data_IF_975700047912
#
_entry.id   IF_975700047912
#
_cell.length_a   1.000
_cell.length_b   1.000
_cell.length_c   1.000
_cell.angle_alpha   90.00
_cell.angle_beta   90.00
_cell.angle_gamma   90.00
#
_symmetry.space_group_name_H-M   'P 1'
#
loop_
_entity.id
_entity.type
_entity.pdbx_description
1 polymer ?
#
# COMPACT_ATOMS: atom_id res chain seq x y z
N UNK A 1 -60.61 25.55 13.27
CA UNK A 1 -59.54 25.33 14.25
C UNK A 1 -58.54 25.90 12.66
N UNK A 2 -57.87 27.15 12.34
CA UNK A 2 -56.77 27.19 12.03
C UNK A 2 -55.66 28.03 12.39
N UNK A 3 -54.40 26.57 12.67
CA UNK A 3 -52.75 27.18 13.05
C UNK A 3 -52.11 28.21 12.09
N UNK A 4 -52.37 29.36 12.23
CA UNK A 4 -50.94 30.37 11.49
C UNK A 4 -49.62 29.45 12.00
N UNK A 5 -48.57 29.46 10.97
CA UNK A 5 -47.47 29.50 10.76
C UNK A 5 -46.67 31.15 11.12
N UNK A 6 -46.37 31.60 11.97
CA UNK A 6 -45.30 32.61 12.34
C UNK A 6 -44.09 32.76 11.32
N UNK A 7 -44.09 33.45 10.35
CA UNK A 7 -42.96 34.30 9.61
C UNK A 7 -42.07 34.96 10.40
N UNK A 8 -40.87 34.72 10.71
CA UNK A 8 -39.82 35.89 11.01
C UNK A 8 -38.19 35.11 10.87
N UNK A 9 -37.68 35.01 10.13
CA UNK A 9 -36.22 34.69 10.35
C UNK A 9 -35.79 36.34 11.03
N UNK A 10 -34.82 35.79 12.00
CA UNK A 10 -34.02 36.79 12.78
C UNK A 10 -32.53 36.43 12.48
N UNK A 11 -31.62 37.19 11.82
CA UNK A 11 -30.67 37.00 11.48
C UNK A 11 -29.73 37.52 12.66
N UNK A 12 -28.82 37.02 13.35
CA UNK A 12 -27.25 36.90 14.22
C UNK A 12 -26.92 37.84 13.49
N UNK A 13 -26.56 39.11 14.14
CA UNK A 13 -25.39 40.22 13.83
C UNK A 13 -24.06 39.67 14.99
N UNK A 14 -23.21 39.76 13.86
CA UNK A 14 -21.97 39.81 14.81
C UNK A 14 -21.04 40.86 14.53
N UNK A 15 -21.33 41.48 15.64
CA UNK A 15 -20.34 43.47 15.84
C UNK A 15 -18.94 42.50 16.34
N UNK A 16 -17.95 43.21 15.23
CA UNK A 16 -16.27 42.96 15.49
C UNK A 16 -16.07 44.09 16.31
N UNK A 17 -15.13 43.38 17.92
CA UNK A 17 -14.95 44.75 18.81
C UNK A 17 -13.52 44.73 18.32
N UNK A 18 -12.86 45.55 17.59
CA UNK A 18 -11.54 46.21 17.24
C UNK A 18 -11.56 46.43 18.67
N UNK A 19 -9.90 46.24 19.50
CA UNK A 19 -9.55 46.99 20.45
C UNK A 19 -7.96 46.54 20.65
N UNK A 20 -7.06 47.46 19.50
CA UNK A 20 -5.73 47.66 19.42
C UNK A 20 -5.39 48.87 20.52
N UNK A 21 -5.00 48.25 21.55
CA UNK A 21 -3.12 48.97 21.37
C UNK A 21 -2.80 48.84 23.13
N UNK A 22 -1.17 48.23 22.92
CA UNK A 22 -0.36 48.90 24.19
C UNK A 22 0.11 47.73 24.85
N UNK A 23 1.09 46.68 24.94
CA UNK A 23 2.13 46.83 25.52
C UNK A 23 3.25 45.78 24.61
N UNK A 24 4.01 46.73 23.85
CA UNK A 24 5.26 46.13 23.43
C UNK A 24 6.29 46.28 25.12
N UNK A 25 7.22 45.31 25.54
CA UNK A 25 8.00 45.09 25.49
C UNK A 25 8.75 44.08 25.79
N UNK A 26 9.94 43.59 25.68
CA UNK A 26 10.95 42.29 26.39
C UNK A 26 10.64 40.98 26.29
N UNK A 27 10.77 40.31 25.17
CA UNK A 27 11.90 39.09 25.47
C UNK A 27 12.47 38.86 23.71
N UNK A 28 13.31 39.36 23.55
CA UNK A 28 14.58 38.33 22.55
C UNK A 28 14.60 37.01 22.95
N UNK A 29 13.65 36.02 22.47
CA UNK A 29 13.99 34.66 22.33
C UNK A 29 15.33 34.61 21.41
N UNK A 30 16.26 34.90 22.36
CA UNK A 30 17.35 34.08 21.42
C UNK A 30 17.26 33.13 20.68
N UNK A 31 17.59 33.13 19.33
CA UNK A 31 18.11 32.17 18.37
C UNK A 31 18.85 31.73 18.49
N UNK A 32 18.90 30.54 19.36
CA UNK A 32 20.25 29.95 19.40
C UNK A 32 20.46 28.90 17.90
N UNK A 33 21.15 30.12 17.47
CA UNK A 33 22.24 28.85 15.77
C UNK A 33 22.73 27.99 16.52
N UNK A 34 22.18 26.71 16.82
CA UNK A 34 23.29 25.52 17.14
C UNK A 34 24.42 25.46 16.45
N UNK A 35 24.93 26.92 16.74
CA UNK A 35 26.45 26.05 16.31
C UNK A 35 27.14 25.16 17.67
N UNK A 36 27.04 24.19 17.69
CA UNK A 36 27.00 23.00 18.85
C UNK A 36 26.49 21.65 18.20
N UNK A 37 26.66 21.17 17.55
CA UNK A 37 26.84 20.18 17.51
C UNK A 37 28.08 19.51 17.53
N UNK A 38 27.95 19.11 18.71
CA UNK A 38 29.65 18.76 19.50
C UNK A 38 29.71 16.96 19.18
N UNK A 39 30.65 16.72 19.76
CA UNK A 39 31.28 15.09 19.52
C UNK A 39 30.12 13.98 19.42
N UNK A 40 28.76 14.26 20.64
CA UNK A 40 28.08 13.53 20.21
C UNK A 40 26.68 13.31 19.64
N UNK A 41 27.13 14.59 19.23
CA UNK A 41 25.59 14.92 17.85
C UNK A 41 26.37 14.83 17.24
N UNK A 42 27.51 14.81 16.73
CA UNK A 42 28.00 14.50 15.39
C UNK A 42 28.25 12.36 15.51
N UNK A 43 28.75 11.88 16.20
CA UNK A 43 28.70 10.66 16.41
C UNK A 43 26.67 9.95 16.71
N UNK A 44 25.95 10.41 17.21
CA UNK A 44 24.75 10.17 16.86
C UNK A 44 24.23 10.39 15.26
N UNK A 45 24.48 11.53 14.80
CA UNK A 45 23.98 11.53 13.66
C UNK A 45 24.77 10.39 12.19
N UNK A 46 26.55 10.17 12.92
CA UNK A 46 27.00 9.51 12.58
C UNK A 46 26.24 7.92 12.04
N UNK A 47 25.61 7.33 13.67
CA UNK A 47 25.46 6.05 14.06
C UNK A 47 24.28 5.62 13.48
N UNK A 48 23.47 7.22 13.01
CA UNK A 48 21.93 6.89 12.67
C UNK A 48 21.97 7.25 10.99
N UNK A 49 23.01 7.78 10.69
CA UNK A 49 23.59 7.79 8.87
C UNK A 49 23.72 6.24 8.44
N UNK A 50 24.63 5.82 9.45
CA UNK A 50 25.67 3.94 8.88
C UNK A 50 23.95 3.30 9.57
N UNK A 51 22.79 3.44 10.51
CA UNK A 51 22.03 2.76 10.40
C UNK A 51 20.81 2.64 9.53
N UNK A 52 20.75 3.77 8.98
CA UNK A 52 20.35 4.20 7.84
C UNK A 52 20.72 3.24 6.19
N UNK A 53 21.82 3.87 6.16
CA UNK A 53 22.52 2.83 5.20
C UNK A 53 22.60 1.62 4.94
N UNK A 54 22.89 0.68 5.96
CA UNK A 54 22.80 -0.53 6.05
C UNK A 54 21.30 -1.19 6.51
N UNK A 55 20.22 -0.24 6.84
CA UNK A 55 19.08 -0.50 6.53
C UNK A 55 18.33 -0.69 4.96
N UNK A 56 18.98 0.62 4.14
CA UNK A 56 18.78 0.37 3.14
C UNK A 56 19.11 -0.60 2.15
N UNK A 57 20.58 -0.69 2.27
CA UNK A 57 21.21 -2.33 1.91
C UNK A 57 20.45 -3.21 2.23
N UNK A 58 20.11 -3.53 3.10
CA UNK A 58 19.27 -5.06 3.44
C UNK A 58 17.90 -4.59 2.53
N UNK A 59 17.27 -3.81 2.52
CA UNK A 59 15.76 -3.44 2.24
C UNK A 59 15.91 -3.88 0.53
N UNK A 60 17.55 -3.44 -0.14
CA UNK A 60 17.57 -3.93 -1.73
C UNK A 60 17.52 -4.78 -1.70
N UNK A 61 18.70 -5.41 -1.08
CA UNK A 61 19.02 -6.91 -1.16
C UNK A 61 17.16 -7.45 -1.11
N UNK A 62 17.17 -7.25 -0.16
CA UNK A 62 15.10 -8.38 -0.01
C UNK A 62 14.24 -7.84 -1.09
N UNK A 63 14.05 -6.55 -1.69
CA UNK A 63 13.62 -5.96 -2.57
C UNK A 63 14.24 -7.18 -4.11
N UNK A 64 15.55 -7.22 -4.17
CA UNK A 64 15.95 -8.15 -5.31
C UNK A 64 15.78 -9.15 -5.45
N UNK A 65 15.21 -10.45 -3.96
CA UNK A 65 14.85 -11.07 -3.76
C UNK A 65 13.82 -11.48 -4.19
N UNK A 66 13.22 -10.48 -3.49
CA UNK A 66 11.65 -10.61 -4.06
C UNK A 66 10.77 -10.61 -5.38
N UNK A 67 11.67 -10.13 -6.27
CA UNK A 67 11.55 -10.08 -7.78
C UNK A 67 12.21 -11.07 -8.78
N UNK A 68 13.21 -11.81 -8.20
CA UNK A 68 14.10 -12.88 -8.68
C UNK A 68 13.12 -14.15 -8.11
N UNK A 69 12.71 -14.23 -6.95
CA UNK A 69 12.77 -15.49 -6.95
C UNK A 69 11.35 -15.90 -6.86
N UNK A 70 10.21 -14.54 -6.59
CA UNK A 70 8.64 -14.73 -6.38
C UNK A 70 8.00 -14.28 -7.02
N UNK A 71 8.25 -12.95 -7.72
CA UNK A 71 7.41 -12.14 -9.03
C UNK A 71 7.45 -12.77 -10.06
N UNK A 72 8.42 -13.45 -10.66
CA UNK A 72 8.07 -14.29 -12.22
C UNK A 72 6.89 -15.46 -11.98
N UNK A 73 6.59 -15.79 -10.65
CA UNK A 73 5.85 -16.80 -10.25
C UNK A 73 4.47 -15.52 -9.96
N UNK A 74 4.00 -15.01 -9.51
CA UNK A 74 3.07 -14.03 -9.06
C UNK A 74 3.68 -12.69 -9.53
N UNK A 75 3.21 -12.04 -10.53
CA UNK A 75 3.54 -10.49 -10.89
C UNK A 75 2.57 -9.56 -10.58
N UNK A 76 2.22 -9.52 -9.33
CA UNK A 76 1.35 -8.82 -9.00
C UNK A 76 1.68 -7.12 -8.97
N UNK A 77 2.71 -6.68 -8.87
CA UNK A 77 3.72 -5.50 -8.89
C UNK A 77 4.34 -5.28 -10.53
N UNK A 78 4.53 -3.97 -10.68
CA UNK A 78 5.39 -3.92 -11.93
C UNK A 78 6.55 -3.37 -11.28
N UNK A 79 7.37 -4.36 -11.67
CA UNK A 79 9.03 -4.45 -11.08
C UNK A 79 9.59 -2.28 -11.16
N UNK A 80 9.55 -1.71 -12.54
CA UNK A 80 10.05 -0.51 -12.76
C UNK A 80 9.34 0.65 -12.01
N UNK A 81 8.28 0.11 -12.27
CA UNK A 81 7.34 1.63 -11.12
C UNK A 81 7.60 1.25 -9.52
N UNK A 82 7.66 -0.35 -9.20
CA UNK A 82 7.90 -0.35 -7.47
C UNK A 82 9.76 0.58 -7.41
N UNK A 83 10.21 0.28 -7.72
CA UNK A 83 11.49 0.56 -7.73
C UNK A 83 11.51 1.83 -7.91
N UNK A 84 11.16 2.64 -8.68
CA UNK A 84 11.12 3.89 -8.92
C UNK A 84 10.21 4.74 -7.88
N UNK A 85 9.28 4.23 -7.53
CA UNK A 85 8.52 4.52 -5.97
C UNK A 85 9.47 4.24 -5.05
N UNK A 86 10.03 3.21 -4.72
CA UNK A 86 11.24 2.85 -3.37
C UNK A 86 11.99 4.39 -3.50
N UNK A 87 12.67 4.76 -4.93
CA UNK A 87 14.05 5.54 -4.43
C UNK A 87 12.94 6.49 -4.74
N UNK A 88 11.67 6.98 -4.62
CA UNK A 88 11.41 8.50 -4.83
C UNK A 88 11.58 9.07 -6.00
N UNK A 89 12.13 8.93 -7.20
CA UNK A 89 11.72 9.15 -8.23
C UNK A 89 10.15 9.03 -9.05
N UNK A 90 9.51 8.44 -8.34
CA UNK A 90 7.89 8.33 -8.71
C UNK A 90 7.23 8.72 -7.68
N UNK A 91 5.85 9.46 -7.36
CA UNK A 91 5.58 9.30 -6.22
C UNK A 91 5.08 8.57 -6.04
N UNK A 92 4.75 7.89 -4.40
CA UNK A 92 4.58 6.63 -3.89
C UNK A 92 3.21 6.80 -3.67
N UNK A 93 2.22 5.62 -3.79
CA UNK A 93 0.89 5.54 -3.46
C UNK A 93 0.19 6.56 -1.92
N UNK A 94 -0.55 5.96 -1.27
CA UNK A 94 -1.20 6.23 -0.52
C UNK A 94 -0.32 5.59 0.41
N UNK A 95 0.09 6.38 1.80
CA UNK A 95 1.52 6.13 2.70
C UNK A 95 1.15 5.01 3.13
N UNK A 96 -0.54 4.48 4.00
CA UNK A 96 -1.12 3.13 4.41
C UNK A 96 -0.58 1.86 3.22
N UNK A 97 -1.20 2.50 2.15
CA UNK A 97 -1.07 1.15 1.29
C UNK A 97 0.05 0.83 0.68
N UNK A 98 0.81 1.77 0.49
CA UNK A 98 2.39 2.16 0.01
C UNK A 98 3.13 1.23 1.02
N UNK A 99 3.43 1.46 2.60
CA UNK A 99 3.94 0.82 3.51
C UNK A 99 3.62 -0.30 3.49
N UNK A 100 2.49 -0.76 3.71
CA UNK A 100 1.92 -2.31 3.33
C UNK A 100 2.72 -3.27 2.93
N UNK A 101 2.18 -2.43 1.19
CA UNK A 101 3.30 -3.29 -0.24
C UNK A 101 4.29 -3.05 0.36
N UNK A 102 5.50 -2.35 0.78
CA UNK A 102 6.70 -2.14 0.79
C UNK A 102 7.12 -3.35 1.99
N UNK A 103 6.36 -3.49 2.67
CA UNK A 103 7.11 -4.01 3.96
C UNK A 103 6.60 -5.99 3.95
N UNK A 104 4.99 -5.77 3.20
CA UNK A 104 4.96 -7.24 2.32
C UNK A 104 6.02 -8.10 1.16
N UNK A 105 6.36 -6.78 0.09
CA UNK A 105 7.68 -7.53 -0.84
C UNK A 105 8.83 -7.86 0.57
N UNK A 106 9.42 -6.82 1.42
CA UNK A 106 10.21 -7.15 2.03
C UNK A 106 10.69 -8.71 2.68
N UNK A 107 9.42 -8.82 3.45
CA UNK A 107 8.59 -10.10 3.86
C UNK A 107 9.10 -11.38 2.82
N UNK A 108 8.50 -11.12 1.75
CA UNK A 108 8.74 -11.95 0.86
C UNK A 108 10.36 -12.34 0.29
N UNK A 109 10.32 -11.31 0.15
CA UNK A 109 12.13 -11.17 -0.21
C UNK A 109 13.08 -12.01 0.97
N UNK A 110 12.51 -11.66 2.26
CA UNK A 110 13.27 -12.72 2.83
C UNK A 110 12.95 -14.17 3.13
N UNK A 111 11.42 -14.35 3.04
CA UNK A 111 11.36 -15.85 2.79
C UNK A 111 11.73 -16.50 1.70
N UNK A 112 11.59 -16.00 0.39
CA UNK A 112 12.07 -16.35 -1.20
C UNK A 112 13.63 -16.15 -0.73
N UNK A 113 14.29 -15.73 -0.45
CA UNK A 113 15.83 -15.78 0.17
C UNK A 113 16.18 -17.17 0.45
N UNK A 114 15.57 -17.95 0.84
CA UNK A 114 16.21 -19.09 1.20
C UNK A 114 16.73 -19.33 2.59
N UNK A 115 17.09 -18.30 2.99
CA UNK A 115 17.70 -18.16 4.36
C UNK A 115 16.34 -18.53 5.36
N UNK A 116 16.64 -19.48 5.53
CA UNK A 116 15.02 -20.10 6.46
C UNK A 116 14.75 -19.58 8.02
N UNK A 117 13.66 -18.77 8.24
CA UNK A 117 13.74 -18.28 9.62
C UNK A 117 14.33 -17.51 10.38
N UNK A 118 15.13 -16.78 9.60
CA UNK A 118 15.60 -15.43 10.64
C UNK A 118 15.15 -14.42 11.56
N UNK A 119 15.50 -14.20 12.78
CA UNK A 119 14.65 -13.25 13.17
C UNK A 119 14.17 -12.28 13.00
N UNK A 120 14.73 -11.81 11.38
CA UNK A 120 14.49 -10.51 10.73
C UNK A 120 12.79 -10.86 9.77
N UNK A 121 13.06 -12.25 9.12
CA UNK A 121 11.73 -12.86 8.35
C UNK A 121 10.47 -12.90 9.45
N UNK A 122 10.66 -13.10 10.78
CA UNK A 122 9.30 -13.10 11.59
C UNK A 122 9.13 -11.60 11.95
N UNK A 123 10.06 -11.08 12.04
CA UNK A 123 9.66 -9.28 12.47
C UNK A 123 8.81 -8.49 11.01
N UNK A 124 9.35 -8.85 9.41
CA UNK A 124 9.24 -7.98 8.68
C UNK A 124 7.96 -8.81 8.45
N UNK A 125 7.37 -10.35 8.66
CA UNK A 125 6.14 -10.69 8.42
C UNK A 125 5.18 -10.04 9.35
N UNK A 126 5.24 -9.88 10.87
CA UNK A 126 4.45 -9.67 12.22
C UNK A 126 4.43 -7.77 11.22
N UNK A 127 5.10 -7.30 11.24
CA UNK A 127 5.51 -5.76 11.10
C UNK A 127 4.42 -5.68 9.84
N UNK A 128 4.28 -6.82 8.46
CA UNK A 128 3.35 -6.72 7.39
C UNK A 128 1.90 -6.95 7.88
N UNK A 129 1.50 -7.87 8.93
CA UNK A 129 0.23 -8.05 9.62
C UNK A 129 -0.20 -6.76 10.39
N UNK A 130 0.53 -6.07 11.01
CA UNK A 130 -0.06 -4.69 12.14
C UNK A 130 -0.61 -3.63 11.08
N UNK A 131 0.47 -3.38 9.62
CA UNK A 131 0.23 -2.33 8.85
C UNK A 131 -1.06 -2.94 8.29
N UNK A 132 -1.40 -4.25 8.11
CA UNK A 132 -2.68 -4.86 7.45
C UNK A 132 -4.06 -4.68 8.11
N UNK A 133 -3.60 -4.65 9.13
CA UNK A 133 -4.93 -4.11 10.75
C UNK A 133 -5.12 -2.59 10.62
N UNK A 134 -4.62 -2.12 9.93
CA UNK A 134 -4.83 -0.49 10.35
C UNK A 134 -6.23 0.41 9.54
N UNK A 135 -6.73 1.18 10.26
CA UNK A 135 -7.82 1.29 10.10
C UNK A 135 -8.32 1.99 8.83
N UNK A 136 -7.23 2.92 8.25
CA UNK A 136 -7.07 3.35 6.71
C UNK A 136 -7.42 2.30 5.60
N UNK A 137 -6.41 1.00 5.60
CA UNK A 137 -6.55 0.27 4.94
C UNK A 137 -7.98 -0.32 4.30
N UNK A 138 -8.83 -0.47 5.22
CA UNK A 138 -10.35 -0.48 5.03
C UNK A 138 -11.28 0.62 4.58
N UNK A 139 -11.32 1.69 4.71
CA UNK A 139 -11.93 2.70 4.51
C UNK A 139 -11.70 3.10 2.64
N UNK A 140 -10.40 3.19 2.10
CA UNK A 140 -10.24 3.12 0.45
C UNK A 140 -9.80 1.91 0.02
N UNK A 141 -10.48 1.64 -1.05
CA UNK A 141 -9.72 0.46 -2.20
C UNK A 141 -9.13 0.95 -2.95
N UNK A 142 -8.03 0.78 -2.85
CA UNK A 142 -6.91 0.85 -3.71
C UNK A 142 -6.24 -0.24 -4.78
N UNK A 143 -5.47 -0.03 -5.80
CA UNK A 143 -4.75 -1.13 -5.99
C UNK A 143 -3.69 -1.83 -5.66
N UNK A 144 -2.98 -0.49 -4.96
CA UNK A 144 -1.20 -1.29 -3.77
C UNK A 144 -2.14 -1.65 -2.57
N UNK A 145 -2.93 -1.77 -2.25
CA UNK A 145 -3.96 -2.28 -0.71
C UNK A 145 -4.08 -3.68 -1.44
N UNK A 146 -4.79 -3.59 -2.62
CA UNK A 146 -5.31 -5.18 -3.01
C UNK A 146 -4.03 -6.13 -3.50
N UNK A 147 -3.05 -5.38 -4.07
CA UNK A 147 -1.55 -6.21 -4.73
C UNK A 147 -0.92 -6.38 -3.19
N UNK A 148 -0.62 -5.75 -2.07
CA UNK A 148 -0.36 -5.97 -0.86
C UNK A 148 -0.67 -6.84 0.28
N UNK A 149 -2.09 -7.03 -0.20
CA UNK A 149 -3.24 -7.64 0.77
C UNK A 149 -3.14 -9.61 0.26
N UNK A 150 -3.09 -9.18 -1.40
CA UNK A 150 -3.26 -10.46 -1.71
C UNK A 150 -1.35 -11.59 -1.73
N UNK A 151 -0.98 -10.79 -1.61
CA UNK A 151 0.88 -11.19 -1.72
C UNK A 151 1.05 -11.64 0.11
N UNK A 152 0.34 -10.74 0.91
CA UNK A 152 0.43 -10.94 2.52
C UNK A 152 -0.37 -12.41 2.33
N UNK A 153 -1.68 -12.56 1.97
CA UNK A 153 -2.35 -13.68 2.20
C UNK A 153 -1.61 -14.93 1.69
N UNK A 154 -0.72 -14.86 1.14
CA UNK A 154 -0.50 -15.85 0.46
C UNK A 154 1.15 -16.81 1.30
N UNK A 155 1.74 -15.69 1.64
CA UNK A 155 2.58 -15.44 2.45
C UNK A 155 2.14 -16.29 3.84
N UNK A 156 1.26 -15.67 4.42
CA UNK A 156 0.41 -16.51 5.47
C UNK A 156 0.29 -17.74 5.77
N UNK A 157 -0.29 -17.97 4.51
CA UNK A 157 -0.36 -19.51 3.90
C UNK A 157 0.67 -20.15 4.15
N UNK A 158 1.95 -19.65 3.39
CA UNK A 158 3.39 -20.73 3.33
C UNK A 158 3.72 -20.68 4.51
N UNK A 159 3.49 -19.56 5.84
CA UNK A 159 4.04 -19.74 7.37
C UNK A 159 2.81 -20.33 7.66
N UNK A 160 1.88 -21.51 7.46
CA UNK A 160 1.26 -22.06 8.44
C UNK A 160 -0.11 -21.48 9.10
N UNK A 161 -0.43 -20.22 8.75
CA UNK A 161 -1.59 -19.47 8.75
C UNK A 161 -2.55 -19.52 7.78
N UNK A 162 -3.22 -20.26 7.62
CA UNK A 162 -4.14 -20.46 6.43
C UNK A 162 -5.44 -19.54 6.42
N UNK A 163 -5.82 -19.61 7.75
CA UNK A 163 -6.81 -18.31 8.12
C UNK A 163 -6.65 -17.11 8.16
N UNK A 164 -5.58 -16.79 8.45
CA UNK A 164 -5.18 -15.06 8.18
C UNK A 164 -5.03 -15.05 6.61
N UNK A 165 -4.50 -16.09 5.95
CA UNK A 165 -4.53 -15.88 4.76
C UNK A 165 -5.95 -15.57 4.24
N UNK A 166 -6.49 -16.48 4.24
CA UNK A 166 -8.14 -16.51 4.01
C UNK A 166 -8.63 -15.13 3.88
N UNK A 167 -8.73 -15.03 5.46
CA UNK A 167 -9.19 -13.57 5.73
C UNK A 167 -8.56 -12.41 4.71
N UNK A 168 -7.49 -12.28 5.04
CA UNK A 168 -6.79 -11.31 3.75
C UNK A 168 -6.86 -11.51 2.53
N UNK A 169 -7.28 -12.59 1.93
CA UNK A 169 -7.78 -12.89 0.50
C UNK A 169 -9.40 -12.42 0.45
N UNK A 170 -10.40 -12.67 0.92
CA UNK A 170 -11.43 -12.18 0.95
C UNK A 170 -11.52 -10.57 1.18
N UNK A 171 -10.65 -10.24 2.02
CA UNK A 171 -10.36 -8.43 1.92
C UNK A 171 -10.26 -7.65 0.81
N UNK A 172 -9.26 -8.27 -0.27
CA UNK A 172 -8.43 -8.75 -1.65
C UNK A 172 -9.44 -8.50 -2.22
N UNK A 173 -10.06 -9.81 -2.36
CA UNK A 173 -11.34 -9.77 -3.33
C UNK A 173 -12.27 -9.05 -3.50
N UNK A 174 -13.03 -8.72 -2.09
CA UNK A 174 -13.82 -7.86 -1.66
C UNK A 174 -13.34 -5.92 -2.78
N UNK A 175 -12.45 -5.55 -2.22
CA UNK A 175 -11.54 -4.24 -2.44
C UNK A 175 -11.60 -4.42 -4.07
N UNK A 176 -11.33 -5.89 -4.81
CA UNK A 176 -11.44 -5.63 -5.99
C UNK A 176 -12.26 -5.59 -6.67
N UNK A 177 -13.70 -6.07 -6.47
CA UNK A 177 -14.80 -6.06 -6.62
C UNK A 177 -15.68 -4.83 -6.49
N UNK A 178 -14.98 -3.70 -5.48
CA UNK A 178 -15.40 -2.47 -5.46
C UNK A 178 -14.57 -1.92 -6.73
N UNK A 179 -13.77 -1.75 -6.82
CA UNK A 179 -12.84 -1.18 -8.09
C UNK A 179 -13.46 -1.81 -9.26
N UNK A 180 -14.19 -2.89 -9.07
CA UNK A 180 -14.77 -3.32 -10.78
C UNK A 180 -13.37 -3.79 -11.08
N UNK A 181 -12.38 -4.51 -10.89
CA UNK A 181 -11.19 -5.45 -11.57
C UNK A 181 -11.58 -6.26 -12.13
N UNK A 182 -12.54 -7.30 -11.76
CA UNK A 182 -13.62 -7.93 -12.45
C UNK A 182 -14.05 -7.70 -13.65
N UNK A 183 -14.26 -6.17 -14.11
CA UNK A 183 -14.85 -5.55 -15.33
C UNK A 183 -13.43 -5.04 -16.49
N UNK A 184 -13.98 -5.14 -17.87
CA UNK A 184 -13.12 -4.04 -18.43
C UNK A 184 -14.12 -3.60 -19.75
N UNK A 185 -14.51 -2.41 -19.70
CA UNK A 185 -14.92 -2.09 -20.98
C UNK A 185 -13.90 -1.63 -21.81
N UNK A 186 -14.16 -1.48 -23.42
CA UNK A 186 -13.30 -1.17 -24.11
C UNK A 186 -13.42 0.62 -24.47
N UNK A 187 -14.43 0.74 -23.89
CA UNK A 187 -14.30 2.56 -23.51
C UNK A 187 -13.15 3.43 -22.71
N UNK A 188 -12.53 2.45 -21.55
CA UNK A 188 -11.53 2.77 -20.73
C UNK A 188 -10.35 3.40 -21.26
N UNK A 189 -10.47 4.76 -21.04
CA UNK A 189 -9.43 5.91 -21.69
C UNK A 189 -8.11 5.52 -20.52
N UNK A 190 -7.57 3.89 -20.23
CA UNK A 190 -6.51 3.58 -19.24
C UNK A 190 -5.25 2.82 -19.86
N UNK A 191 -4.28 3.32 -19.30
CA UNK A 191 -3.34 3.49 -20.08
C UNK A 191 -2.90 1.75 -19.87
N UNK A 192 -1.88 1.69 -20.68
CA UNK A 192 -1.81 0.13 -21.21
C UNK A 192 -1.02 -0.85 -19.70
N UNK A 193 -0.45 -0.46 -18.82
CA UNK A 193 0.46 -0.52 -17.84
C UNK A 193 -0.69 -0.70 -16.84
N UNK A 194 -1.49 0.07 -16.50
CA UNK A 194 -2.75 0.23 -15.62
C UNK A 194 -3.34 -1.04 -16.01
N UNK A 195 -4.27 -0.86 -17.06
CA UNK A 195 -5.11 -1.71 -17.60
C UNK A 195 -4.36 -3.41 -17.27
N UNK A 196 -2.91 -3.69 -17.77
CA UNK A 196 -2.29 -4.95 -17.51
C UNK A 196 -2.52 -5.14 -15.93
N UNK A 197 -1.80 -4.17 -15.00
CA UNK A 197 -1.72 -4.20 -13.87
C UNK A 197 -2.90 -4.92 -13.17
N UNK A 198 -4.23 -4.44 -13.48
CA UNK A 198 -6.02 -4.40 -13.20
C UNK A 198 -5.95 -5.99 -13.46
N UNK A 199 -5.54 -6.71 -14.82
CA UNK A 199 -6.03 -7.82 -15.38
C UNK A 199 -4.95 -8.32 -14.61
N UNK A 200 -3.82 -8.68 -14.21
CA UNK A 200 -2.46 -9.21 -13.43
C UNK A 200 -3.00 -9.67 -11.85
N UNK A 201 -3.93 -8.39 -11.09
CA UNK A 201 -3.79 -8.40 -10.07
C UNK A 201 -5.79 -9.20 -9.89
N UNK A 202 -6.59 -9.31 -10.78
CA UNK A 202 -7.72 -10.07 -11.26
C UNK A 202 -7.29 -11.47 -11.68
N UNK A 203 -6.60 -11.71 -12.19
CA UNK A 203 -6.69 -13.22 -12.22
C UNK A 203 -5.84 -13.84 -11.19
N UNK A 204 -4.95 -12.49 -11.03
CA UNK A 204 -4.47 -13.45 -9.57
C UNK A 204 -5.28 -14.18 -8.16
N UNK A 205 -5.88 -13.03 -7.91
CA UNK A 205 -6.69 -12.99 -6.91
C UNK A 205 -8.10 -14.39 -7.00
N UNK A 206 -8.15 -14.56 -8.99
CA UNK A 206 -8.56 -16.02 -9.38
C UNK A 206 -8.12 -17.08 -8.59
N UNK A 207 -6.99 -17.29 -9.24
CA UNK A 207 -6.18 -18.73 -9.02
C UNK A 207 -5.80 -18.81 -7.47
N UNK A 208 -5.84 -17.38 -6.27
CA UNK A 208 -5.19 -18.13 -4.97
C UNK A 208 -7.04 -17.92 -4.82
N UNK A 209 -7.72 -17.66 -4.77
CA UNK A 209 -9.15 -18.35 -4.37
C UNK A 209 -9.48 -19.16 -4.66
N UNK A 210 -9.17 -20.12 -5.71
CA UNK A 210 -9.47 -20.90 -6.28
C UNK A 210 -8.46 -22.61 -6.09
N UNK A 211 -7.49 -22.00 -5.90
CA UNK A 211 -6.24 -22.74 -5.01
C UNK A 211 -6.76 -23.23 -3.53
N UNK A 212 -7.12 -21.70 -2.73
CA UNK A 212 -7.24 -22.20 -1.14
C UNK A 212 -8.85 -23.20 -1.51
N UNK A 213 -9.84 -23.18 -2.08
CA UNK A 213 -10.75 -23.83 -1.89
C UNK A 213 -10.54 -24.96 -2.82
N UNK A 214 -9.14 -25.72 -3.55
CA UNK A 214 -8.89 -26.88 -3.92
C UNK A 214 -8.32 -27.25 -2.66
N UNK A 215 -7.48 -26.75 -1.79
CA UNK A 215 -6.46 -27.25 -0.68
C UNK A 215 -7.12 -27.27 0.42
N UNK A 216 -8.14 -26.51 0.86
CA UNK A 216 -8.54 -26.36 1.77
C UNK A 216 -10.16 -26.56 2.24
N UNK A 217 -10.75 -26.86 0.52
CA UNK A 217 -12.16 -26.98 1.12
C UNK A 217 -13.15 -25.88 0.75
N UNK A 218 -12.59 -24.59 1.12
CA UNK A 218 -12.95 -23.30 1.16
C UNK A 218 -14.20 -23.11 0.34
N UNK A 219 -15.16 -22.34 0.14
CA UNK A 219 -16.28 -21.81 -0.57
C UNK A 219 -15.71 -20.75 -1.84
N UNK A 220 -15.83 -20.83 -2.77
CA UNK A 220 -15.47 -19.58 -4.02
C UNK A 220 -15.85 -18.39 -3.53
N UNK A 221 -15.25 -17.45 -3.36
CA UNK A 221 -15.72 -15.70 -3.37
C UNK A 221 -15.79 -15.05 -4.62
N UNK A 222 -15.60 -15.76 -5.54
CA UNK A 222 -15.69 -14.81 -6.69
C UNK A 222 -16.58 -15.33 -7.65
N UNK A 223 -17.15 -13.83 -7.99
CA UNK A 223 -18.62 -13.89 -9.10
C UNK A 223 -18.84 -14.61 -9.99
N UNK A 224 -19.81 -15.34 -10.60
CA UNK A 224 -20.34 -16.15 -11.60
C UNK A 224 -19.48 -15.80 -12.80
N UNK A 225 -19.17 -16.87 -13.99
CA UNK A 225 -18.35 -16.29 -14.99
C UNK A 225 -18.74 -15.33 -15.96
N UNK A 226 -20.48 -15.43 -15.99
CA UNK A 226 -21.06 -14.57 -16.90
C UNK A 226 -20.88 -12.69 -16.21
N UNK A 227 -20.84 -12.68 -14.72
CA UNK A 227 -20.41 -11.19 -14.13
C UNK A 227 -19.05 -10.65 -14.70
N UNK A 228 -18.16 -11.51 -15.16
CA UNK A 228 -16.90 -11.51 -15.55
C UNK A 228 -16.71 -10.96 -17.08
N UNK A 229 -15.99 -9.97 -17.16
CA UNK A 229 -15.47 -9.77 -18.54
C UNK A 229 -14.16 -9.16 -18.64
N UNK A 230 -13.64 -9.29 -17.71
CA UNK A 230 -12.23 -9.23 -17.84
C UNK A 230 -11.14 -9.80 -18.68
N UNK A 231 -10.13 -8.98 -19.72
CA UNK A 231 -9.59 -10.12 -20.31
C UNK A 231 -7.97 -10.50 -19.75
N UNK A 232 -7.72 -11.40 -20.41
CA UNK A 232 -6.51 -12.32 -20.39
C UNK A 232 -5.49 -11.19 -20.00
N UNK A 233 -4.24 -11.60 -19.13
CA UNK A 233 -2.78 -10.97 -19.16
C UNK A 233 -2.08 -11.17 -20.42
N UNK A 234 -1.77 -10.14 -20.62
CA UNK A 234 -1.22 -10.33 -21.96
C UNK A 234 0.54 -10.78 -21.26
N UNK A 235 0.86 -11.36 -22.86
CA UNK A 235 2.60 -12.05 -22.32
C UNK A 235 3.49 -10.90 -22.71
N UNK A 236 3.49 -9.95 -22.05
CA UNK A 236 4.45 -8.91 -22.56
C UNK A 236 5.30 -8.58 -20.98
N UNK A 237 6.93 -8.29 -21.51
CA UNK A 237 7.28 -7.96 -20.30
C UNK A 237 7.36 -6.90 -20.29
N UNK A 238 7.84 -6.69 -18.78
CA UNK A 238 7.82 -5.58 -18.01
C UNK A 238 8.36 -4.19 -18.26
N UNK A 239 9.73 -4.44 -18.71
CA UNK A 239 10.23 -3.52 -19.52
C UNK A 239 9.30 -2.80 -20.92
N UNK A 240 8.22 -3.68 -21.47
CA UNK A 240 7.97 -2.91 -23.04
C UNK A 240 6.76 -2.58 -22.30
N UNK A 241 6.37 -2.47 -21.26
CA UNK A 241 5.60 -1.78 -20.53
C UNK A 241 5.56 -0.34 -20.58
N UNK A 242 6.71 0.05 -20.27
CA UNK A 242 7.20 1.60 -20.29
C UNK A 242 7.04 2.47 -21.20
N UNK A 243 6.96 2.07 -22.88
CA UNK A 243 7.56 2.49 -23.81
C UNK A 243 6.20 3.37 -23.93
N UNK A 244 4.62 3.18 -23.16
CA UNK A 244 3.57 4.03 -23.46
C UNK A 244 3.15 4.56 -22.66
N UNK A 245 3.82 5.33 -21.50
CA UNK A 245 3.99 6.43 -20.77
C UNK A 245 4.16 7.82 -21.98
N UNK A 246 3.86 8.14 -23.04
CA UNK A 246 4.43 9.19 -23.45
C UNK A 246 2.75 9.82 -24.36
#
# INVERSE_FOLDING_TARGET
>A
MPDTAPSGAQGYDWTEDTTLDLLADGMAALRVEPTGAGYLGAFLSNKLRVKSEARVQIETKLIDAYFENYHPVYPFVHEPTFRAQYHEILPRPVSASWKLLLSTVLALGSWSSGQTQTELDEQLYRRSISLGEDESIFEVANLTTIQALVLLSNLAQKRNRPNTGWNMLGLATRMALSLGLHREHPSWNVGILHQEMRRRVWWGLFLFDSGASTTFGRPILLPDQNSMDTCHILNIDDEVILHHLK
#
